data_IF_694398925561
#
_entry.id   IF_694398925561
#
_cell.length_a   1.000
_cell.length_b   1.000
_cell.length_c   1.000
_cell.angle_alpha   90.00
_cell.angle_beta   90.00
_cell.angle_gamma   90.00
#
_symmetry.space_group_name_H-M   'P 1'
#
loop_
_entity.id
_entity.type
_entity.pdbx_description
1 polymer ?
#
# COMPACT_ATOMS: atom_id res chain seq x y z
N UNK A 1 -3.44 -6.46 10.07
CA UNK A 1 -2.52 -5.29 10.02
C UNK A 1 -1.38 -5.19 10.27
N UNK A 2 -0.87 -5.41 11.22
CA UNK A 2 0.70 -5.83 11.98
C UNK A 2 0.96 -6.68 10.75
N UNK A 3 0.32 -7.66 9.69
CA UNK A 3 1.31 -8.18 8.60
C UNK A 3 1.90 -7.13 7.64
N UNK A 4 0.81 -6.09 7.25
CA UNK A 4 1.02 -4.90 6.20
C UNK A 4 2.18 -3.92 7.03
N UNK A 5 2.28 -3.92 8.04
CA UNK A 5 3.42 -2.65 8.36
C UNK A 5 4.51 -3.39 8.66
N UNK A 6 4.80 -4.55 8.64
CA UNK A 6 6.08 -5.79 8.70
C UNK A 6 6.42 -5.68 7.02
N UNK A 7 5.39 -5.89 6.48
CA UNK A 7 5.94 -6.22 4.79
C UNK A 7 6.29 -4.67 4.45
N UNK A 8 5.69 -3.58 4.40
CA UNK A 8 6.06 -2.34 4.43
C UNK A 8 7.58 -1.79 4.48
N UNK A 9 7.63 -2.00 6.19
CA UNK A 9 9.21 -2.09 6.50
C UNK A 9 9.94 -3.06 6.00
N UNK A 10 9.92 -4.03 5.53
CA UNK A 10 10.94 -4.73 5.17
C UNK A 10 11.36 -4.82 3.58
N UNK A 11 9.98 -3.97 2.95
CA UNK A 11 10.17 -3.40 1.36
C UNK A 11 11.72 -1.76 1.77
N UNK A 12 11.41 -1.37 2.67
CA UNK A 12 12.31 0.01 3.05
C UNK A 12 13.34 -0.73 2.97
N UNK A 13 14.06 -1.74 4.08
CA UNK A 13 15.10 -1.98 4.22
C UNK A 13 15.82 -2.78 3.34
N UNK A 14 15.33 -3.57 2.38
CA UNK A 14 15.75 -4.67 1.81
C UNK A 14 16.43 -3.95 -0.13
N UNK A 15 17.96 -4.46 0.05
CA UNK A 15 18.53 -4.06 -0.70
C UNK A 15 18.56 -4.17 -2.08
N UNK A 16 17.47 -5.14 -2.32
CA UNK A 16 17.07 -5.89 -3.63
C UNK A 16 16.13 -4.99 -4.44
N UNK A 17 15.30 -4.18 -3.61
CA UNK A 17 14.28 -3.76 -4.20
C UNK A 17 14.79 -2.57 -4.42
N UNK A 18 14.91 -2.01 -5.67
CA UNK A 18 15.63 -0.71 -6.06
C UNK A 18 14.30 0.41 -6.09
N UNK A 19 14.97 1.73 -5.67
CA UNK A 19 14.13 2.78 -5.50
C UNK A 19 13.28 3.19 -6.80
N UNK A 20 11.80 3.21 -7.56
CA UNK A 20 11.24 3.58 -8.30
C UNK A 20 9.99 4.18 -7.97
N UNK A 21 9.57 5.32 -9.10
CA UNK A 21 8.16 5.84 -8.58
C UNK A 21 7.24 4.96 -8.43
N UNK A 22 7.03 3.94 -8.83
CA UNK A 22 5.52 2.60 -8.59
C UNK A 22 6.08 1.51 -8.62
N UNK A 23 6.26 0.88 -7.32
CA UNK A 23 6.72 -0.39 -6.81
C UNK A 23 5.85 -1.70 -7.74
N UNK A 24 4.47 -0.97 -7.94
CA UNK A 24 3.88 -2.24 -8.79
C UNK A 24 3.85 -2.03 -9.87
N UNK A 25 4.82 -1.56 -10.70
CA UNK A 25 4.64 -1.76 -12.37
C UNK A 25 5.26 -2.62 -12.54
N UNK A 26 5.00 -3.43 -13.88
CA UNK A 26 5.58 -4.58 -15.05
C UNK A 26 6.05 -5.57 -13.98
N UNK A 27 6.81 -5.53 -13.06
CA UNK A 27 7.17 -6.83 -12.52
C UNK A 27 7.70 -6.60 -10.75
N UNK A 28 6.14 -6.46 -9.82
CA UNK A 28 6.46 -6.30 -8.62
C UNK A 28 7.70 -7.58 -7.98
N UNK A 29 7.94 -7.18 -7.38
CA UNK A 29 8.79 -8.45 -6.13
C UNK A 29 8.00 -8.87 -5.36
N UNK A 30 8.46 -10.16 -4.94
CA UNK A 30 6.95 -11.02 -4.13
C UNK A 30 6.54 -10.54 -3.30
N UNK A 31 7.75 -9.99 -2.44
CA UNK A 31 7.61 -8.31 -1.25
C UNK A 31 6.30 -7.74 -1.39
N UNK A 32 6.62 -6.86 -2.36
CA UNK A 32 5.58 -5.86 -3.01
C UNK A 32 4.17 -6.48 -3.55
N UNK A 33 3.84 -7.54 -4.22
CA UNK A 33 2.91 -8.33 -4.12
C UNK A 33 2.18 -9.04 -3.38
N UNK A 34 2.59 -9.30 -2.55
CA UNK A 34 2.33 -9.78 -0.34
C UNK A 34 1.70 -8.51 0.41
N UNK A 35 2.24 -7.30 -0.05
CA UNK A 35 2.24 -6.14 0.65
C UNK A 35 0.89 -5.86 -0.06
N UNK A 36 0.94 -5.82 -1.37
CA UNK A 36 -0.93 -5.11 -2.31
C UNK A 36 -1.79 -6.25 -1.68
N UNK A 37 -1.86 -7.39 -1.59
CA UNK A 37 -2.52 -7.85 -1.52
C UNK A 37 -3.19 -8.10 0.25
N UNK A 38 -1.98 -7.89 1.30
CA UNK A 38 -2.25 -7.21 2.57
C UNK A 38 -2.92 -6.04 2.61
N UNK A 39 -2.61 -4.98 1.64
CA UNK A 39 -3.19 -3.71 1.98
C UNK A 39 -4.68 -3.81 1.05
N UNK A 40 -5.37 -4.81 -0.02
CA UNK A 40 -6.25 -5.18 -0.21
C UNK A 40 -7.64 -5.21 1.01
N UNK A 41 -6.94 -6.23 1.54
CA UNK A 41 -7.67 -6.81 2.82
C UNK A 41 -8.15 -6.41 4.11
N UNK A 42 -6.86 -5.32 4.73
CA UNK A 42 -7.47 -4.38 5.79
C UNK A 42 -7.53 -3.23 5.05
N UNK A 43 -7.47 -2.70 4.02
CA UNK A 43 -7.02 -1.11 3.59
C UNK A 43 -8.40 -0.87 3.23
N UNK A 44 -8.89 -1.49 2.52
CA UNK A 44 -10.54 -1.72 2.19
C UNK A 44 -11.28 -2.67 2.67
N UNK A 45 -12.58 -1.99 3.38
CA UNK A 45 -14.00 -2.46 3.57
C UNK A 45 -14.55 -3.71 2.91
N UNK A 46 -15.27 -4.38 3.67
CA UNK A 46 -16.31 -4.90 2.32
C UNK A 46 -16.90 -4.82 2.26
N UNK A 47 -17.14 -3.31 1.99
CA UNK A 47 -18.40 -2.57 1.07
C UNK A 47 -17.04 -1.93 -0.49
N UNK A 48 -16.27 -2.19 -0.44
CA UNK A 48 -15.24 -1.30 -1.31
C UNK A 48 -14.62 0.02 -0.85
N UNK A 49 -14.71 -0.02 0.53
CA UNK A 49 -14.74 1.56 0.63
C UNK A 49 -13.40 1.52 1.44
N UNK A 50 -12.38 2.64 1.70
CA UNK A 50 -11.33 2.77 2.33
C UNK A 50 -11.42 3.00 3.67
N UNK A 51 -10.80 1.69 4.46
CA UNK A 51 -10.39 1.53 6.04
C UNK A 51 -9.73 2.86 6.36
N UNK A 52 -10.58 3.50 6.78
CA UNK A 52 -10.21 4.84 7.63
C UNK A 52 -9.01 4.84 8.82
N UNK A 53 -9.19 3.83 9.60
CA UNK A 53 -8.76 3.59 11.20
C UNK A 53 -6.89 2.80 10.58
N UNK A 54 -7.82 1.75 9.95
CA UNK A 54 -6.09 1.40 9.57
C UNK A 54 -5.32 2.10 8.64
N UNK A 55 -5.88 2.83 8.05
CA UNK A 55 -4.56 3.87 7.36
C UNK A 55 -4.39 5.07 8.18
N UNK A 56 -5.35 5.60 9.17
CA UNK A 56 -4.51 6.41 10.74
C UNK A 56 -3.25 5.62 10.87
N UNK A 57 -3.83 4.37 11.39
CA UNK A 57 -2.67 3.29 12.06
C UNK A 57 -1.32 3.53 11.06
N UNK A 58 -1.55 3.06 9.58
CA UNK A 58 -0.55 3.31 8.90
C UNK A 58 0.38 4.24 8.93
N UNK A 59 -0.32 5.61 8.93
CA UNK A 59 0.06 6.97 8.65
C UNK A 59 0.75 7.27 10.32
N UNK A 60 -0.10 6.71 11.49
CA UNK A 60 1.29 6.98 12.48
C UNK A 60 2.12 6.48 12.81
N UNK A 61 2.41 5.57 11.79
CA UNK A 61 3.64 4.40 11.68
C UNK A 61 4.66 4.61 10.08
N UNK A 62 4.23 5.98 9.95
CA UNK A 62 5.26 6.69 9.05
C UNK A 62 5.26 6.73 7.55
N UNK A 63 3.62 5.66 7.44
CA UNK A 63 3.43 5.66 5.80
C UNK A 63 2.30 6.09 5.39
N UNK A 64 2.26 7.47 4.61
CA UNK A 64 0.92 7.72 3.87
C UNK A 64 0.49 7.15 3.35
N UNK A 65 -0.80 6.70 3.35
CA UNK A 65 -1.81 6.09 2.15
C UNK A 65 -2.92 7.61 2.12
N UNK A 66 -3.26 7.25 0.18
CA UNK A 66 -3.30 8.05 -0.30
C UNK A 66 -4.32 8.00 -1.27
N UNK A 67 -5.79 8.11 -1.56
CA UNK A 67 -6.32 8.03 -3.35
C UNK A 67 -5.52 8.00 -4.23
N UNK A 68 -5.41 7.03 -5.24
CA UNK A 68 -5.03 6.80 -6.21
C UNK A 68 -5.65 7.03 -7.36
N UNK A 69 -6.24 6.55 -8.47
CA UNK A 69 -7.54 6.95 -9.24
C UNK A 69 -8.95 7.04 -8.06
N UNK A 70 -9.91 7.84 -8.50
CA UNK A 70 -10.79 8.25 -8.22
C UNK A 70 -12.03 8.09 -8.53
N UNK A 71 -13.46 7.48 -8.35
CA UNK A 71 -14.42 7.76 -9.06
C UNK A 71 -15.74 8.15 -8.47
N UNK A 72 -16.56 8.76 -9.41
CA UNK A 72 -17.74 9.16 -8.29
C UNK A 72 -18.72 8.40 -7.00
N UNK A 73 -18.28 7.33 -7.01
CA UNK A 73 -18.50 6.23 -5.80
C UNK A 73 -16.79 6.10 -4.81
N UNK A 74 -15.93 6.66 -4.98
CA UNK A 74 -14.51 6.89 -4.12
C UNK A 74 -13.31 6.74 -4.68
N UNK A 75 -12.71 5.81 -4.04
CA UNK A 75 -11.64 5.41 -4.39
C UNK A 75 -11.49 4.24 -5.41
N UNK A 76 -10.99 4.49 -6.35
CA UNK A 76 -10.62 3.23 -7.67
C UNK A 76 -9.54 2.23 -7.03
N UNK A 77 -8.43 3.05 -6.71
CA UNK A 77 -7.16 3.09 -6.29
C UNK A 77 -6.67 3.26 -5.14
N UNK A 78 -6.18 2.36 -4.08
CA UNK A 78 -5.24 3.13 -3.29
C UNK A 78 -3.76 3.29 -3.43
N UNK A 79 -3.05 4.53 -2.39
CA UNK A 79 -1.79 4.12 -2.65
C UNK A 79 -1.17 4.45 -1.47
N UNK A 80 -0.35 3.78 -1.28
CA UNK A 80 0.73 4.06 -0.35
C UNK A 80 2.18 3.93 -0.56
N UNK A 81 2.54 5.23 0.31
CA UNK A 81 3.82 5.68 -0.21
C UNK A 81 4.98 5.24 0.97
N UNK A 82 6.23 4.38 0.16
CA UNK A 82 7.22 3.93 1.35
C UNK A 82 8.47 4.85 0.36
N UNK A 83 9.98 4.54 1.05
CA UNK A 83 11.00 5.54 0.93
C UNK A 83 11.21 5.05 -0.77
N UNK A 84 11.25 3.59 -1.28
CA UNK A 84 10.99 2.91 -2.16
C UNK A 84 10.54 3.36 -3.42
N UNK A 85 9.49 3.88 -3.23
CA UNK A 85 8.58 4.24 -4.41
C UNK A 85 6.94 3.99 -3.57
N UNK A 86 6.00 4.22 -4.54
CA UNK A 86 4.54 3.79 -4.48
C UNK A 86 4.17 2.10 -4.78
N UNK A 87 3.20 1.76 -3.66
CA UNK A 87 2.27 0.99 -3.54
C UNK A 87 1.26 1.00 -4.01
N UNK A 88 0.86 0.72 -5.00
CA UNK A 88 -0.66 0.76 -5.58
C UNK A 88 -1.58 -0.60 -5.18
N UNK A 89 -2.60 -0.05 -4.62
CA UNK A 89 -3.72 -1.74 -4.12
C UNK A 89 -5.08 -1.10 -4.71
N UNK A 90 -5.92 -1.97 -4.60
CA UNK A 90 -7.93 -1.52 -5.06
C UNK A 90 -7.86 -2.84 -5.84
#
# INVERSE_FOLDING_TARGET
MERLLNALRAIEKVDYIKPKQYLTNRDPKELVKEAVNLADEVLITKEGRPNFDNIAYLKANGFNVFPGETDSFGWLTGCIRTSKGIIVFG
#
